data_IF_136416464073
#
_entry.id   IF_136416464073
#
_cell.length_a   1.000
_cell.length_b   1.000
_cell.length_c   1.000
_cell.angle_alpha   90.00
_cell.angle_beta   90.00
_cell.angle_gamma   90.00
#
_symmetry.space_group_name_H-M   'P 1'
#
loop_
_entity.id
_entity.type
_entity.pdbx_description
1 polymer ?
#
# COMPACT_ATOMS: atom_id res chain seq x y z
N UNK A 1 8.90 -0.79 -7.81
CA UNK A 1 9.20 0.41 -6.65
C UNK A 1 8.15 1.18 -6.95
N UNK A 2 7.52 1.54 -7.87
CA UNK A 2 6.58 2.70 -7.91
C UNK A 2 4.95 2.10 -7.32
N UNK A 3 4.83 0.42 -7.60
CA UNK A 3 4.17 -0.20 -7.20
C UNK A 3 3.88 -0.07 -5.39
N UNK A 4 4.93 -0.50 -5.06
CA UNK A 4 5.46 -0.46 -3.59
C UNK A 4 5.33 1.04 -2.79
N UNK A 5 5.42 2.08 -3.53
CA UNK A 5 5.61 3.21 -3.10
C UNK A 5 3.59 3.41 -3.12
N UNK A 6 3.05 3.49 -3.92
CA UNK A 6 1.58 3.30 -3.82
C UNK A 6 0.92 2.59 -3.13
N UNK A 7 1.53 1.42 -2.97
CA UNK A 7 1.12 0.54 -1.75
C UNK A 7 0.97 1.15 -0.11
N UNK A 8 2.19 2.03 0.18
CA UNK A 8 2.98 2.93 1.34
C UNK A 8 1.48 3.53 1.31
N UNK A 9 0.89 4.44 -0.02
CA UNK A 9 0.21 5.75 0.41
C UNK A 9 -0.64 5.18 0.78
N UNK A 10 -1.28 4.38 0.13
CA UNK A 10 -2.83 3.68 0.56
C UNK A 10 -2.84 3.01 1.72
N UNK A 11 -1.96 2.20 2.52
CA UNK A 11 -1.95 1.85 3.82
C UNK A 11 -1.95 3.16 4.68
N UNK A 12 -0.80 4.36 4.50
CA UNK A 12 -0.46 5.29 5.64
C UNK A 12 -2.24 5.95 5.67
N UNK A 13 -2.71 6.04 4.63
CA UNK A 13 -4.01 7.19 4.20
C UNK A 13 -5.16 5.93 4.72
N UNK A 14 -5.35 4.88 4.84
CA UNK A 14 -6.59 3.75 4.82
C UNK A 14 -6.20 3.65 6.76
N UNK A 15 -5.61 3.30 7.04
CA UNK A 15 -5.01 3.73 8.44
C UNK A 15 -5.30 4.98 9.23
N UNK A 16 -4.74 5.76 8.88
CA UNK A 16 -4.81 7.42 9.76
C UNK A 16 -6.19 7.85 9.69
N UNK A 17 -6.69 7.28 8.47
CA UNK A 17 -8.57 7.59 8.33
C UNK A 17 -9.16 6.84 9.64
N UNK A 18 -9.06 5.43 9.35
CA UNK A 18 -9.60 4.06 10.24
C UNK A 18 -9.58 4.52 12.04
N UNK A 19 -8.16 4.72 12.19
CA UNK A 19 -8.09 4.84 13.82
C UNK A 19 -8.87 6.40 14.00
N UNK A 20 -9.14 7.23 13.12
CA UNK A 20 -10.22 8.20 13.67
C UNK A 20 -11.32 7.71 13.74
N UNK A 21 -11.86 6.42 13.29
CA UNK A 21 -12.90 5.80 12.76
C UNK A 21 -14.27 5.99 11.55
N UNK A 22 -13.06 6.56 10.62
CA UNK A 22 -13.27 6.65 9.25
C UNK A 22 -12.81 5.54 8.03
N UNK A 23 -13.55 4.56 7.93
CA UNK A 23 -13.27 3.34 6.99
C UNK A 23 -13.52 3.70 5.60
N UNK A 24 -14.19 4.69 4.90
CA UNK A 24 -14.54 5.17 3.36
C UNK A 24 -13.40 5.58 2.95
N UNK A 25 -13.43 4.90 1.37
CA UNK A 25 -12.58 5.12 0.46
C UNK A 25 -11.63 6.31 0.49
N UNK A 26 -10.74 6.33 0.13
CA UNK A 26 -9.55 7.38 0.03
C UNK A 26 -10.13 8.54 -1.31
N UNK A 27 -9.78 9.58 -1.88
CA UNK A 27 -10.71 10.18 -2.43
C UNK A 27 -10.11 9.77 -3.81
N UNK A 28 -10.92 9.17 -4.67
CA UNK A 28 -10.53 8.83 -6.03
C UNK A 28 -10.45 7.27 -6.47
N UNK A 29 -11.08 6.39 -5.07
CA UNK A 29 -11.39 5.07 -4.83
C UNK A 29 -12.79 4.84 -4.34
N UNK A 30 -12.96 3.38 -5.53
CA UNK A 30 -14.15 2.81 -5.33
C UNK A 30 -14.67 2.60 -3.54
N UNK A 31 -16.02 2.45 -3.24
CA UNK A 31 -16.23 1.49 -1.92
C UNK A 31 -15.40 0.27 -1.83
N UNK A 32 -15.61 0.09 -0.32
CA UNK A 32 -14.49 -1.34 -0.37
C UNK A 32 -15.67 -3.02 -0.80
N UNK A 33 -15.13 -3.39 -1.24
CA UNK A 33 -15.72 -4.74 -1.70
C UNK A 33 -17.23 -4.24 -2.56
N UNK A 34 -17.72 -3.04 -3.39
CA UNK A 34 -18.17 -2.79 -4.19
C UNK A 34 -18.01 -3.29 -5.72
N UNK A 35 -16.55 -2.94 -6.21
CA UNK A 35 -16.56 -2.54 -7.49
C UNK A 35 -15.67 -4.07 -7.95
N UNK A 36 -15.97 -4.47 -9.12
CA UNK A 36 -15.30 -5.55 -9.76
C UNK A 36 -13.88 -5.56 -9.20
N UNK A 37 -13.16 -6.40 -9.35
CA UNK A 37 -11.61 -6.88 -9.22
C UNK A 37 -10.97 -6.17 -10.50
N UNK A 38 -11.12 -6.43 -11.50
CA UNK A 38 -11.05 -5.61 -12.69
C UNK A 38 -10.97 -3.79 -12.40
N UNK A 39 -11.86 -3.32 -11.88
CA UNK A 39 -11.72 -2.09 -11.45
C UNK A 39 -11.14 -1.40 -10.68
N UNK A 40 -10.58 -2.25 -9.63
CA UNK A 40 -9.64 -1.85 -8.72
C UNK A 40 -8.58 -1.75 -9.12
N UNK A 41 -8.14 -2.43 -10.30
CA UNK A 41 -6.65 -3.44 -10.55
C UNK A 41 -6.46 -1.81 -12.05
N UNK A 42 -7.58 -1.65 -12.30
CA UNK A 42 -7.42 -0.20 -13.12
C UNK A 42 -7.00 1.06 -12.54
N UNK A 43 -8.25 1.31 -11.68
CA UNK A 43 -7.95 2.62 -10.09
C UNK A 43 -6.43 2.68 -9.76
N UNK A 44 -5.70 1.11 -9.64
CA UNK A 44 -4.38 1.22 -8.85
C UNK A 44 -3.61 0.94 -9.90
N UNK A 45 -3.78 0.54 -10.82
CA UNK A 45 -2.54 0.87 -12.16
C UNK A 45 -2.85 2.02 -12.51
N UNK A 46 -3.75 3.44 -13.01
CA UNK A 46 -3.18 4.65 -13.19
C UNK A 46 -3.14 5.38 -12.00
N UNK A 47 -3.28 5.35 -10.52
CA UNK A 47 -2.15 5.83 -9.53
C UNK A 47 -0.50 5.38 -9.57
N UNK A 48 -0.30 4.25 -10.21
CA UNK A 48 0.94 3.39 -10.01
C UNK A 48 1.89 4.33 -10.94
N UNK A 49 1.33 4.52 -12.52
CA UNK A 49 1.38 4.98 -13.75
C UNK A 49 1.83 6.62 -13.36
N UNK A 50 0.91 7.24 -12.50
CA UNK A 50 0.91 8.64 -12.46
C UNK A 50 2.15 9.57 -11.34
N UNK A 51 2.11 8.28 -10.19
CA UNK A 51 3.17 8.34 -9.10
C UNK A 51 4.33 8.22 -9.67
N UNK A 52 4.75 7.28 -10.64
CA UNK A 52 6.22 7.08 -11.28
C UNK A 52 6.71 8.29 -12.31
N UNK A 53 5.09 8.91 -12.62
CA UNK A 53 5.65 9.97 -14.08
C UNK A 53 6.05 11.15 -12.89
N UNK A 54 5.13 12.11 -12.08
CA UNK A 54 5.18 12.51 -10.84
C UNK A 54 6.70 12.25 -10.31
N UNK A 55 6.91 11.47 -9.53
CA UNK A 55 7.95 10.86 -8.85
C UNK A 55 9.36 11.04 -9.68
N UNK A 56 9.39 10.65 -10.75
CA UNK A 56 10.75 10.39 -11.74
C UNK A 56 11.50 9.70 -10.93
N UNK A 57 13.09 10.33 -10.68
CA UNK A 57 13.84 10.13 -10.51
C UNK A 57 14.14 10.10 -9.08
N UNK A 58 13.06 10.65 -8.26
CA UNK A 58 13.23 10.77 -7.32
C UNK A 58 12.14 9.79 -6.07
N UNK A 59 12.21 8.69 -7.45
CA UNK A 59 11.06 7.58 -7.03
C UNK A 59 11.67 6.50 -5.49
N UNK A 60 12.52 6.41 -5.98
CA UNK A 60 13.85 5.50 -4.40
C UNK A 60 13.33 6.06 -3.40
N UNK A 61 13.92 7.73 -3.46
CA UNK A 61 14.11 8.46 -2.00
C UNK A 61 12.68 8.31 -1.23
N UNK A 62 11.98 8.97 -2.41
CA UNK A 62 10.54 9.19 -1.76
C UNK A 62 9.81 7.91 -1.18
N UNK A 63 10.36 6.54 -1.81
CA UNK A 63 9.72 4.99 -1.37
C UNK A 63 10.42 5.17 -0.13
N UNK A 64 11.58 5.34 0.12
CA UNK A 64 12.21 4.96 1.93
C UNK A 64 11.94 5.65 2.67
N UNK A 65 10.92 7.41 2.50
CA UNK A 65 10.75 8.28 3.25
C UNK A 65 9.20 7.53 3.62
N UNK A 66 8.53 7.56 3.05
CA UNK A 66 7.30 6.76 3.09
C UNK A 66 7.03 5.62 3.75
N UNK A 67 8.08 4.66 3.75
CA UNK A 67 8.45 3.49 4.28
C UNK A 67 8.79 3.97 6.08
N UNK A 68 9.62 4.93 5.99
CA UNK A 68 9.37 5.62 7.72
C UNK A 68 8.45 5.89 8.55
N UNK A 69 7.77 7.18 7.15
CA UNK A 69 6.36 8.11 7.69
C UNK A 69 5.29 6.45 8.29
N UNK A 70 5.43 5.28 7.21
CA UNK A 70 4.45 4.48 7.21
C UNK A 70 4.68 3.72 8.82
N UNK A 71 5.97 3.55 9.35
CA UNK A 71 6.62 2.83 10.28
C UNK A 71 6.32 3.45 11.64
N UNK A 72 6.48 5.05 11.87
CA UNK A 72 6.02 5.49 12.60
C UNK A 72 4.71 6.09 13.28
N UNK A 73 4.25 6.00 12.13
CA UNK A 73 2.52 5.91 11.97
C UNK A 73 2.19 4.36 13.04
N UNK A 74 2.52 3.44 12.56
CA UNK A 74 2.49 1.83 13.48
C UNK A 74 2.91 1.69 14.63
N UNK A 75 4.01 2.39 14.87
CA UNK A 75 4.78 2.81 16.53
C UNK A 75 3.83 3.48 17.03
N UNK A 76 3.05 4.61 16.20
CA UNK A 76 2.22 5.50 17.31
C UNK A 76 0.71 4.86 17.77
N UNK A 77 0.73 3.69 17.10
CA UNK A 77 -1.00 3.36 17.72
C UNK A 77 -1.18 2.56 19.03
N UNK A 78 -2.30 3.24 19.54
CA UNK A 78 -2.54 2.91 20.63
C UNK A 78 -3.47 1.08 20.67
N UNK A 79 -3.13 0.27 21.68
CA UNK A 79 -3.28 -1.07 21.50
C UNK A 79 -5.01 -1.42 21.37
N UNK A 80 -5.49 0.00 21.31
CA UNK A 80 -7.18 -0.11 20.74
C UNK A 80 -7.14 0.13 19.43
N UNK A 81 -6.03 0.76 18.77
CA UNK A 81 -6.51 0.99 17.38
C UNK A 81 -6.15 0.16 16.48
N UNK A 82 -5.35 -0.89 16.80
CA UNK A 82 -5.43 -2.50 16.09
C UNK A 82 -6.20 -3.37 15.94
N UNK A 83 -7.68 -2.86 16.16
CA UNK A 83 -8.93 -3.33 15.58
C UNK A 83 -10.30 -2.65 14.96
N UNK A 84 -9.37 -1.62 14.79
CA UNK A 84 -9.85 -0.38 14.29
C UNK A 84 -10.14 -0.25 12.87
N UNK A 85 -11.65 -0.67 12.49
CA UNK A 85 -12.00 -0.89 11.06
C UNK A 85 -11.32 -0.09 9.80
N UNK A 86 -10.42 -0.10 8.95
CA UNK A 86 -9.74 0.57 7.83
C UNK A 86 -10.19 -0.02 6.63
N UNK A 87 -10.33 0.93 5.42
CA UNK A 87 -10.58 1.09 3.98
C UNK A 87 -9.70 0.32 3.16
N UNK A 88 -9.58 -0.99 3.10
CA UNK A 88 -9.45 -1.82 2.23
C UNK A 88 -9.98 -2.32 0.47
N UNK A 89 -9.27 -1.59 -0.57
CA UNK A 89 -10.24 -1.88 -1.99
C UNK A 89 -11.32 -3.13 -2.11
N UNK A 90 -10.97 -4.54 -1.50
CA UNK A 90 -11.92 -5.73 -1.48
C UNK A 90 -12.44 -5.87 -0.35
N UNK A 91 -12.58 -4.87 0.93
CA UNK A 91 -13.23 -5.25 1.80
C UNK A 91 -12.82 -4.05 3.37
N UNK A 92 -13.67 -3.46 4.25
CA UNK A 92 -13.06 -3.10 5.26
C UNK A 92 -12.13 -4.24 6.07
N UNK A 93 -11.09 -3.65 6.80
CA UNK A 93 -10.25 -4.43 7.29
C UNK A 93 -9.39 -4.44 8.55
N UNK A 94 -9.27 -4.22 9.80
CA UNK A 94 -8.82 -4.03 10.91
C UNK A 94 -7.29 -3.51 10.59
N UNK A 95 -6.32 -2.85 11.41
CA UNK A 95 -5.57 -2.28 10.97
C UNK A 95 -4.45 -2.90 11.37
N UNK A 96 -4.65 -3.96 12.55
CA UNK A 96 -3.49 -5.08 12.34
C UNK A 96 -3.46 -6.05 10.61
N UNK A 97 -3.99 -6.25 10.09
CA UNK A 97 -4.39 -6.81 9.05
C UNK A 97 -3.48 -5.95 7.92
N UNK A 98 -3.17 -4.84 8.38
CA UNK A 98 -2.03 -4.05 6.86
C UNK A 98 -0.81 -4.41 7.24
N UNK A 99 -0.45 -5.24 8.64
CA UNK A 99 1.01 -6.00 8.90
C UNK A 99 1.11 -6.75 7.76
N UNK A 100 0.35 -7.26 8.42
CA UNK A 100 0.45 -9.03 7.26
C UNK A 100 0.14 -8.73 5.98
N UNK A 101 -0.30 -7.37 5.39
CA UNK A 101 -0.50 -7.66 3.83
C UNK A 101 0.71 -6.55 3.63
N UNK A 102 1.31 -5.53 4.32
CA UNK A 102 2.83 -5.09 4.19
C UNK A 102 3.93 -6.18 4.27
N UNK A 103 3.87 -7.46 4.86
CA UNK A 103 4.80 -8.23 5.24
C UNK A 103 4.75 -9.31 3.76
N UNK A 104 3.45 -9.47 3.27
CA UNK A 104 3.41 -10.25 2.27
C UNK A 104 3.54 -9.38 0.78
N UNK A 105 3.67 -8.00 0.84
CA UNK A 105 4.07 -7.42 -0.73
C UNK A 105 5.93 -7.38 -0.06
N UNK A 106 6.22 -7.06 0.71
CA UNK A 106 7.70 -7.07 0.95
C UNK A 106 8.54 -8.23 0.46
N UNK A 107 7.82 -9.79 0.81
CA UNK A 107 8.63 -10.86 0.37
C UNK A 107 7.86 -10.88 -0.99
N UNK A 108 7.13 -11.32 -1.35
CA UNK A 108 6.67 -11.30 -2.66
C UNK A 108 7.47 -10.31 -3.82
N UNK A 109 7.32 -8.53 -3.91
CA UNK A 109 8.15 -7.72 -4.75
C UNK A 109 9.43 -7.75 -4.45
N UNK A 110 10.27 -8.25 -3.55
CA UNK A 110 11.42 -8.34 -3.42
C UNK A 110 12.18 -9.54 -3.94
N UNK A 111 11.42 -10.38 -4.27
CA UNK A 111 11.92 -11.53 -4.74
C UNK A 111 11.58 -11.55 -6.64
N UNK A 112 10.19 -10.41 -6.82
CA UNK A 112 10.21 -10.08 -8.07
C UNK A 112 11.43 -9.22 -8.63
N UNK A 113 12.04 -8.42 -7.57
CA UNK A 113 12.84 -7.78 -8.43
C UNK A 113 14.07 -8.06 -8.15
N UNK A 114 15.02 -9.17 -7.40
CA UNK A 114 15.40 -10.33 -7.37
C UNK A 114 16.21 -11.80 -8.54
N UNK A 115 14.72 -12.07 -8.59
CA UNK A 115 14.57 -12.68 -9.67
C UNK A 115 14.63 -12.75 -10.78
N UNK A 116 14.66 -11.05 -11.49
CA UNK A 116 15.01 -10.47 -12.15
C UNK A 116 16.53 -10.17 -12.88
N UNK A 117 17.16 -9.56 -11.48
CA UNK A 117 18.95 -9.55 -11.32
C UNK A 117 19.92 -10.72 -11.69
N UNK A 118 19.13 -12.07 -10.85
CA UNK A 118 19.84 -13.05 -10.80
C UNK A 118 20.02 -13.82 -12.56
N UNK A 119 21.50 -13.56 -12.89
CA UNK A 119 21.87 -14.12 -14.24
C UNK A 119 22.21 -15.42 -14.04
N UNK A 120 21.82 -16.54 -13.22
CA UNK A 120 22.14 -17.54 -12.91
C UNK A 120 21.18 -18.38 -13.59
N UNK A 121 20.57 -17.86 -13.92
CA UNK A 121 18.93 -18.21 -15.30
C UNK A 121 19.14 -18.35 -16.18
N UNK A 122 19.85 -17.73 -17.05
CA UNK A 122 20.61 -17.98 -18.47
C UNK A 122 21.02 -19.76 -18.37
N UNK A 123 20.01 -20.21 -18.76
CA UNK A 123 20.09 -21.47 -19.28
C UNK A 123 20.47 -21.73 -20.68
#
# INVERSE_FOLDING_TARGET
MAHLAAAVDLYEAAISKGITGDSNPPEGLSAAGVSSLMTRLDENTQRVINLRQDMGDQLLTAFSKRCEDLTQLLEGLADTDWQKPCYHPGKVIPVATYVDLRLAELAIHEWDIRSKLDVSTEL
#
